data_IF_961702213870
#
_entry.id   IF_961702213870
#
_cell.length_a   1.000
_cell.length_b   1.000
_cell.length_c   1.000
_cell.angle_alpha   90.00
_cell.angle_beta   90.00
_cell.angle_gamma   90.00
#
_symmetry.space_group_name_H-M   'P 1'
#
loop_
_entity.id
_entity.type
_entity.pdbx_description
1 polymer ?
#
# COMPACT_ATOMS: atom_id res chain seq x y z
N UNK A 1 -13.56 -2.12 -1.79
CA UNK A 1 -13.19 -2.26 -3.46
C UNK A 1 -13.29 -3.58 -4.00
N UNK A 2 -13.96 -3.88 -5.56
CA UNK A 2 -14.19 -4.73 -5.71
C UNK A 2 -13.19 -4.58 -6.87
N UNK A 3 -12.68 -6.32 -6.73
CA UNK A 3 -11.67 -6.54 -8.02
C UNK A 3 -12.15 -6.94 -9.17
N UNK A 4 -10.95 -6.75 -10.21
CA UNK A 4 -11.25 -7.40 -11.48
C UNK A 4 -11.09 -9.22 -11.33
N UNK A 5 -11.43 -9.74 -11.96
CA UNK A 5 -11.29 -11.42 -12.40
C UNK A 5 -9.95 -11.68 -12.38
N UNK A 6 -9.64 -12.71 -11.43
CA UNK A 6 -8.31 -12.88 -11.32
C UNK A 6 -8.13 -14.54 -11.73
N UNK A 7 -7.24 -14.80 -11.79
CA UNK A 7 -6.63 -15.91 -12.47
C UNK A 7 -5.46 -16.51 -11.52
N UNK A 8 -5.90 -18.04 -10.67
CA UNK A 8 -4.16 -18.48 -10.26
C UNK A 8 -3.19 -18.14 -10.74
N UNK A 9 -2.44 -18.31 -10.66
CA UNK A 9 -0.68 -18.58 -11.07
C UNK A 9 0.48 -19.18 -9.82
N UNK A 10 1.32 -19.90 -11.15
CA UNK A 10 2.27 -19.76 -9.65
C UNK A 10 3.65 -18.84 -9.92
N UNK A 11 3.96 -18.07 -8.87
CA UNK A 11 5.31 -17.42 -8.58
C UNK A 11 6.73 -18.32 -9.34
N UNK A 12 6.95 -17.59 -10.59
CA UNK A 12 8.67 -18.14 -10.79
C UNK A 12 9.68 -17.29 -10.13
N UNK A 13 9.92 -16.27 -11.07
CA UNK A 13 11.09 -15.49 -10.64
C UNK A 13 10.63 -13.81 -10.93
N UNK A 14 11.26 -13.20 -9.90
CA UNK A 14 11.36 -11.58 -9.96
C UNK A 14 12.27 -11.30 -11.06
N UNK A 15 12.07 -10.65 -12.68
CA UNK A 15 12.80 -10.31 -13.45
C UNK A 15 14.30 -8.55 -12.83
N UNK A 16 12.78 -8.03 -12.49
CA UNK A 16 13.32 -6.70 -11.74
C UNK A 16 11.48 -6.23 -10.94
N UNK A 17 12.23 -4.98 -10.70
CA UNK A 17 10.77 -3.94 -9.58
C UNK A 17 9.84 -4.65 -10.28
N UNK A 18 9.67 -3.73 -11.48
CA UNK A 18 8.39 -3.85 -11.93
C UNK A 18 7.55 -5.60 -13.09
N UNK A 19 8.56 -6.02 -12.74
CA UNK A 19 8.21 -7.69 -13.69
C UNK A 19 8.78 -8.73 -13.15
N UNK A 20 7.68 -9.94 -12.76
CA UNK A 20 7.81 -11.12 -12.84
C UNK A 20 7.58 -12.04 -13.51
N UNK A 21 7.83 -13.17 -13.64
CA UNK A 21 7.87 -14.68 -14.33
C UNK A 21 6.55 -15.16 -13.49
N UNK A 22 5.20 -16.01 -14.15
CA UNK A 22 4.69 -16.87 -13.43
C UNK A 22 4.13 -17.69 -14.71
N UNK A 23 4.12 -18.71 -13.54
CA UNK A 23 3.35 -20.36 -14.30
C UNK A 23 1.95 -19.98 -14.40
N UNK A 24 1.30 -19.88 -15.69
CA UNK A 24 -0.10 -19.92 -15.93
C UNK A 24 -0.76 -20.39 -17.49
N UNK A 25 -1.83 -21.21 -17.59
CA UNK A 25 -2.26 -21.62 -18.48
C UNK A 25 -1.22 -22.57 -19.23
N UNK A 26 0.02 -23.79 -18.29
CA UNK A 26 0.59 -24.42 -18.72
C UNK A 26 1.98 -23.84 -19.62
N UNK A 27 2.47 -22.67 -19.49
CA UNK A 27 3.58 -21.37 -19.87
C UNK A 27 3.49 -20.66 -18.75
N UNK A 28 5.21 -20.24 -18.78
CA UNK A 28 5.67 -19.02 -18.54
C UNK A 28 5.19 -18.19 -19.04
N UNK A 29 4.69 -16.76 -18.36
CA UNK A 29 4.59 -15.91 -18.98
C UNK A 29 4.55 -14.73 -18.09
N UNK A 30 5.41 -13.06 -18.84
CA UNK A 30 5.42 -12.02 -18.24
C UNK A 30 4.41 -11.43 -17.32
N UNK A 31 4.43 -11.27 -16.08
CA UNK A 31 3.56 -10.72 -15.28
C UNK A 31 3.99 -9.08 -14.68
N UNK A 32 3.38 -8.08 -15.03
CA UNK A 32 3.65 -6.42 -14.54
C UNK A 32 3.52 -6.58 -12.60
N UNK A 33 4.14 -6.06 -11.74
CA UNK A 33 4.12 -5.76 -10.69
C UNK A 33 4.16 -4.24 -10.44
N UNK A 34 3.01 -3.73 -10.33
CA UNK A 34 2.66 -2.11 -9.37
C UNK A 34 3.27 -2.32 -8.31
N UNK A 35 4.51 -2.52 -7.56
CA UNK A 35 4.70 -2.27 -6.56
C UNK A 35 6.41 -2.37 -7.13
N UNK A 36 6.94 -0.90 -5.90
CA UNK A 36 8.45 -0.95 -6.03
C UNK A 36 9.18 -1.72 -4.50
N UNK A 37 7.99 -1.92 -3.94
CA UNK A 37 9.00 -2.87 -2.75
C UNK A 37 9.33 -4.20 -3.28
N UNK A 38 10.08 -5.15 -2.23
CA UNK A 38 10.69 -5.95 -2.25
C UNK A 38 10.50 -6.90 -2.29
N UNK A 39 9.10 -7.19 -1.68
CA UNK A 39 7.97 -8.29 -1.21
C UNK A 39 8.40 -9.86 -1.55
N UNK A 40 9.65 -9.59 -0.70
CA UNK A 40 10.31 -11.24 -1.12
C UNK A 40 10.28 -12.44 -0.55
N UNK A 41 8.63 -12.03 0.58
CA UNK A 41 8.23 -12.77 1.61
C UNK A 41 7.00 -13.86 0.26
N UNK A 42 6.43 -12.31 -0.38
CA UNK A 42 5.55 -13.00 -0.92
C UNK A 42 4.92 -13.19 -2.82
N UNK A 43 6.79 -12.64 -3.08
CA UNK A 43 7.07 -13.20 -4.65
C UNK A 43 7.87 -13.73 -4.77
N UNK A 44 8.56 -15.57 -4.01
CA UNK A 44 8.79 -16.34 -3.68
C UNK A 44 8.99 -17.04 -4.85
N UNK A 45 9.45 -18.32 -5.58
CA UNK A 45 9.56 -19.30 -6.24
C UNK A 45 8.64 -20.48 -5.71
N UNK A 46 7.35 -20.44 -6.46
CA UNK A 46 6.44 -21.95 -6.39
C UNK A 46 4.93 -21.05 -5.10
N UNK A 47 5.32 -19.80 -4.78
CA UNK A 47 4.18 -19.78 -4.33
C UNK A 47 2.93 -18.66 -4.96
N UNK A 48 1.73 -18.94 -4.50
CA UNK A 48 0.35 -18.77 -5.41
C UNK A 48 0.24 -16.91 -5.49
N UNK A 49 0.44 -16.82 -6.51
CA UNK A 49 -0.08 -15.60 -6.90
C UNK A 49 -1.39 -15.40 -7.85
N UNK A 50 -1.93 -14.53 -7.88
CA UNK A 50 -3.17 -14.12 -8.44
C UNK A 50 -2.80 -12.77 -9.52
N UNK A 51 -3.52 -13.38 -11.03
CA UNK A 51 -3.41 -12.36 -11.81
C UNK A 51 -4.68 -11.76 -12.57
N UNK A 52 -4.42 -10.98 -13.12
CA UNK A 52 -5.69 -10.02 -14.14
C UNK A 52 -4.77 -10.03 -15.32
N UNK A 53 -5.89 -10.03 -16.14
CA UNK A 53 -5.39 -10.16 -17.51
C UNK A 53 -5.76 -8.71 -18.05
N UNK A 54 -4.67 -8.18 -18.95
CA UNK A 54 -5.33 -6.80 -19.43
C UNK A 54 -5.64 -6.89 -20.68
N UNK A 55 -5.80 -5.78 -20.80
CA UNK A 55 -6.10 -5.40 -22.42
C UNK A 55 -5.39 -4.06 -22.33
N UNK A 56 -3.86 -4.44 -23.41
CA UNK A 56 -2.61 -3.64 -24.03
C UNK A 56 -1.86 -3.26 -22.94
N UNK A 57 -1.09 -2.53 -23.27
CA UNK A 57 0.58 -3.07 -22.73
C UNK A 57 1.72 -3.67 -22.86
N UNK A 58 2.71 -3.61 -22.57
CA UNK A 58 3.97 -4.28 -23.04
C UNK A 58 3.53 -5.47 -22.33
N UNK A 59 2.86 -5.73 -20.57
CA UNK A 59 2.74 -7.07 -20.42
C UNK A 59 0.98 -7.41 -20.21
N UNK A 60 0.74 -8.53 -20.71
CA UNK A 60 -0.46 -8.73 -20.93
C UNK A 60 -1.23 -9.22 -19.06
N UNK A 61 -0.59 -9.72 -18.25
CA UNK A 61 -0.59 -9.87 -17.35
C UNK A 61 -0.08 -8.94 -15.95
N UNK A 62 -0.44 -9.20 -14.81
CA UNK A 62 -0.19 -7.75 -14.01
C UNK A 62 -0.78 -9.07 -12.32
N UNK A 63 0.15 -8.94 -11.63
CA UNK A 63 0.24 -9.65 -10.12
C UNK A 63 -0.72 -8.43 -9.24
N UNK A 64 -2.03 -8.99 -8.83
CA UNK A 64 -2.53 -8.25 -8.07
C UNK A 64 -2.52 -9.01 -6.71
N UNK A 65 -2.46 -10.11 -6.41
CA UNK A 65 -2.65 -10.58 -5.09
C UNK A 65 -1.26 -11.51 -4.79
N UNK A 66 -0.99 -11.39 -3.38
CA UNK A 66 -0.20 -12.75 -3.32
C UNK A 66 -0.95 -13.75 -2.20
N UNK A 67 -0.45 -15.10 -2.11
CA UNK A 67 -0.77 -15.56 -1.08
C UNK A 67 0.22 -15.74 -0.08
N UNK A 68 -0.50 -15.24 1.03
CA UNK A 68 0.79 -15.16 2.46
C UNK A 68 0.39 -16.40 3.21
N UNK A 69 0.24 -17.01 4.27
CA UNK A 69 0.49 -17.99 5.22
C UNK A 69 -0.67 -18.26 5.39
N UNK A 70 -1.65 -17.30 5.82
CA UNK A 70 -2.95 -16.98 6.71
C UNK A 70 -3.97 -16.48 5.86
N UNK A 71 -3.44 -15.47 4.64
CA UNK A 71 -4.28 -14.35 4.33
C UNK A 71 -3.78 -14.39 2.96
N UNK A 72 -4.46 -13.64 1.66
CA UNK A 72 -4.37 -13.23 0.91
C UNK A 72 -3.81 -11.45 1.34
N UNK A 73 -2.74 -11.34 -0.01
CA UNK A 73 -2.35 -9.68 0.53
C UNK A 73 -2.61 -9.27 -0.94
N UNK A 74 -2.80 -8.30 -1.13
CA UNK A 74 -3.22 -7.02 -2.26
C UNK A 74 -1.47 -7.10 -2.38
N UNK A 75 -0.54 -6.98 -3.73
CA UNK A 75 0.39 -6.44 -3.73
C UNK A 75 0.41 -5.20 -4.77
N UNK A 76 -0.66 -4.52 -5.44
CA UNK A 76 -0.96 -3.78 -5.96
C UNK A 76 -0.91 -1.99 -4.96
N UNK A 77 -0.15 -1.62 -5.05
CA UNK A 77 0.37 -0.03 -4.33
C UNK A 77 -0.67 0.65 -4.59
N UNK A 78 -1.86 0.88 -5.74
CA UNK A 78 -2.28 1.98 -6.04
C UNK A 78 -3.60 1.66 -5.34
N UNK A 79 -3.97 0.37 -5.26
CA UNK A 79 -5.20 0.23 -4.88
C UNK A 79 -5.39 0.85 -2.93
N UNK A 80 -3.79 1.28 -2.33
CA UNK A 80 -4.10 1.80 -0.98
C UNK A 80 -5.19 3.09 -1.15
N UNK A 81 -4.54 3.72 -2.38
CA UNK A 81 -5.55 5.18 -2.27
C UNK A 81 -6.84 4.97 -2.90
N UNK A 82 -7.95 3.87 -3.29
CA UNK A 82 -9.41 3.64 -3.92
C UNK A 82 -9.70 3.25 -2.88
N UNK A 83 -8.82 2.03 -2.08
CA UNK A 83 -9.34 1.64 -0.68
C UNK A 83 -9.50 2.84 0.43
N UNK A 84 -8.74 3.50 0.63
CA UNK A 84 -9.11 5.09 1.55
C UNK A 84 -10.15 5.66 1.31
N UNK A 85 -10.13 6.21 -0.34
CA UNK A 85 -11.19 6.82 -0.65
C UNK A 85 -12.53 6.22 -0.64
N UNK A 86 -13.14 5.12 -0.86
CA UNK A 86 -14.06 4.26 -0.34
C UNK A 86 -14.15 4.24 0.82
N UNK A 87 -13.57 4.01 1.70
CA UNK A 87 -13.43 4.10 3.37
C UNK A 87 -13.58 5.58 3.45
N UNK A 88 -13.41 6.54 3.52
CA UNK A 88 -13.97 7.61 3.61
C UNK A 88 -14.80 8.19 2.94
N UNK A 89 -15.20 7.93 1.88
CA UNK A 89 -16.50 8.13 1.42
C UNK A 89 -17.65 7.57 1.99
N UNK A 90 -17.56 6.60 2.72
CA UNK A 90 -18.70 5.67 3.71
C UNK A 90 -19.01 6.10 5.34
N UNK A 91 -17.78 6.95 5.68
CA UNK A 91 -17.20 6.68 7.14
C UNK A 91 -17.05 8.54 7.43
N UNK A 92 -16.85 9.19 6.53
CA UNK A 92 -16.56 10.79 7.25
C UNK A 92 -17.53 11.47 6.38
N UNK A 93 -17.76 12.91 6.92
CA UNK A 93 -18.68 13.74 6.49
C UNK A 93 -17.41 15.22 6.37
N UNK A 94 -17.24 15.18 4.56
CA UNK A 94 -16.81 16.16 4.32
C UNK A 94 -17.52 17.27 3.24
N UNK A 95 -16.69 18.47 2.48
CA UNK A 95 -17.55 18.97 1.42
C UNK A 95 -16.67 19.00 0.29
N UNK A 96 -15.39 18.68 0.22
CA UNK A 96 -14.56 18.65 -0.90
C UNK A 96 -13.22 17.75 -0.71
N UNK A 97 -13.48 17.12 -2.01
CA UNK A 97 -12.18 15.93 -1.98
C UNK A 97 -11.41 16.47 -3.36
N UNK A 98 -10.02 16.62 -3.04
CA UNK A 98 -9.26 16.39 -4.61
C UNK A 98 -8.19 15.29 -4.34
N UNK A 99 -7.66 14.85 -4.78
CA UNK A 99 -6.67 14.04 -5.81
C UNK A 99 -5.43 14.45 -6.22
N UNK A 100 -4.20 13.92 -5.91
CA UNK A 100 -3.06 14.35 -6.27
C UNK A 100 -2.55 15.45 -6.10
N UNK A 101 -2.92 16.15 -4.77
CA UNK A 101 -2.58 17.68 -4.35
C UNK A 101 -1.40 18.03 -4.65
N UNK A 102 -0.82 18.85 -5.49
CA UNK A 102 0.31 19.38 -5.89
C UNK A 102 0.73 20.28 -4.59
N UNK A 103 1.85 20.80 -3.87
CA UNK A 103 2.21 21.28 -2.62
C UNK A 103 3.36 21.81 -2.48
N UNK A 104 4.06 22.52 -2.91
CA UNK A 104 5.59 22.85 -3.10
C UNK A 104 6.15 22.38 -4.07
N UNK A 105 7.07 21.08 -3.71
CA UNK A 105 7.85 20.32 -4.66
C UNK A 105 6.91 18.72 -4.34
N UNK A 106 6.22 18.40 -3.85
CA UNK A 106 5.57 17.38 -3.30
C UNK A 106 3.68 16.81 -4.04
N UNK A 107 3.85 15.54 -4.18
CA UNK A 107 2.49 15.27 -4.73
C UNK A 107 1.96 14.50 -3.33
N UNK A 108 0.76 15.03 -2.92
CA UNK A 108 0.20 14.37 -1.51
C UNK A 108 -1.37 13.78 -2.27
N UNK A 109 -1.23 12.44 -1.63
CA UNK A 109 -2.66 11.70 -2.54
C UNK A 109 -3.94 12.06 -1.89
N UNK A 110 -4.70 12.92 -0.95
CA UNK A 110 -5.74 13.87 -1.21
C UNK A 110 -5.78 14.87 -0.89
N UNK A 111 -6.58 16.09 -0.66
CA UNK A 111 -6.88 17.09 0.29
C UNK A 111 -8.15 16.81 0.68
N UNK A 112 -8.77 17.05 1.89
CA UNK A 112 -10.18 16.04 2.09
C UNK A 112 -10.55 17.31 3.31
N UNK A 113 -10.96 18.52 2.54
CA UNK A 113 -11.64 19.95 3.01
C UNK A 113 -10.14 20.70 3.30
N UNK A 114 -9.84 20.77 4.34
CA UNK A 114 -8.30 21.28 5.43
C UNK A 114 -7.41 20.04 5.27
N UNK A 115 -7.85 18.68 5.24
CA UNK A 115 -7.01 18.15 5.72
C UNK A 115 -6.11 17.01 4.69
N UNK A 116 -4.83 17.34 4.66
CA UNK A 116 -3.93 16.82 3.80
C UNK A 116 -3.05 15.61 4.13
N UNK A 117 -3.72 14.62 3.42
CA UNK A 117 -3.37 13.41 3.15
C UNK A 117 -2.27 12.70 3.05
N UNK A 118 -1.41 11.61 3.36
CA UNK A 118 -0.26 10.69 2.57
C UNK A 118 -1.29 9.21 3.13
N UNK A 119 -1.08 8.68 1.87
CA UNK A 119 -1.30 6.98 1.90
C UNK A 119 -0.15 6.36 1.30
N UNK A 120 -0.35 5.24 2.34
CA UNK A 120 1.02 3.81 2.09
C UNK A 120 0.23 3.02 1.97
N UNK A 121 0.84 2.59 1.04
CA UNK A 121 0.22 0.94 0.55
C UNK A 121 1.61 -0.10 1.77
N UNK A 122 0.91 -0.70 2.68
CA UNK A 122 1.84 -1.41 3.38
C UNK A 122 1.42 -3.38 3.02
N UNK A 123 2.76 -4.01 2.64
CA UNK A 123 2.13 -5.34 2.73
C UNK A 123 3.03 -6.14 3.56
N UNK A 124 4.39 -5.92 4.16
CA UNK A 124 5.37 -6.09 4.83
C UNK A 124 4.65 -6.94 6.21
N UNK A 125 4.13 -7.93 6.68
CA UNK A 125 4.15 -8.36 8.25
C UNK A 125 5.59 -9.69 8.57
N UNK A 126 5.76 -9.44 9.61
CA UNK A 126 6.71 -9.61 10.60
C UNK A 126 6.24 -10.65 11.93
N UNK A 127 6.14 -11.16 12.03
CA UNK A 127 5.80 -11.87 13.83
C UNK A 127 4.55 -11.28 13.77
N UNK A 128 3.33 -11.20 13.07
CA UNK A 128 2.31 -10.26 13.67
C UNK A 128 2.18 -8.66 13.20
N UNK A 129 2.92 -8.13 13.32
CA UNK A 129 3.14 -6.73 13.24
C UNK A 129 3.49 -6.34 11.57
N UNK A 130 2.61 -5.44 11.11
CA UNK A 130 2.17 -4.71 9.90
C UNK A 130 3.82 -3.72 10.00
N UNK A 131 4.52 -3.80 9.09
CA UNK A 131 5.33 -2.86 8.89
C UNK A 131 6.11 -2.37 7.80
N UNK A 132 6.31 -0.77 7.97
CA UNK A 132 6.43 0.30 6.87
C UNK A 132 7.25 0.99 6.62
N UNK A 133 8.73 1.16 5.66
CA UNK A 133 8.34 0.60 4.81
C UNK A 133 9.12 -0.47 4.47
N UNK A 134 9.21 -1.17 3.29
CA UNK A 134 9.91 -2.65 3.13
C UNK A 134 11.46 -2.67 2.38
N UNK A 135 11.28 -1.35 2.31
CA UNK A 135 12.71 -0.69 1.36
C UNK A 135 12.98 0.60 2.24
N UNK A 136 13.98 1.03 1.88
CA UNK A 136 14.31 2.65 2.27
C UNK A 136 13.86 3.05 1.22
N UNK A 137 13.14 4.70 1.76
CA UNK A 137 12.25 5.50 1.15
C UNK A 137 12.61 6.69 1.53
N UNK A 138 13.42 7.51 0.79
CA UNK A 138 13.68 9.02 0.95
C UNK A 138 12.54 10.10 0.32
N UNK A 139 11.50 9.58 -0.24
CA UNK A 139 10.06 10.07 -0.76
C UNK A 139 9.52 10.08 0.73
N UNK A 140 8.92 8.35 0.90
CA UNK A 140 8.42 8.58 1.79
C UNK A 140 9.04 9.69 3.31
N UNK A 141 9.68 9.52 3.81
CA UNK A 141 10.64 10.68 4.56
C UNK A 141 10.34 12.02 4.09
N UNK A 142 10.14 12.20 2.70
CA UNK A 142 10.15 13.97 2.52
C UNK A 142 8.67 14.33 2.34
N UNK A 143 7.87 13.13 2.14
CA UNK A 143 6.44 13.57 2.18
C UNK A 143 6.17 13.86 4.03
N UNK A 144 6.61 12.70 4.81
CA UNK A 144 6.22 13.59 6.08
C UNK A 144 6.89 14.56 6.66
N UNK A 145 8.08 15.29 6.39
CA UNK A 145 8.62 16.54 7.09
C UNK A 145 7.69 17.43 5.85
N UNK A 146 7.47 17.00 4.72
CA UNK A 146 6.36 18.25 4.37
C UNK A 146 4.98 18.49 4.74
N UNK A 147 4.36 17.36 5.41
CA UNK A 147 3.18 17.45 6.22
C UNK A 147 3.58 18.19 7.33
N UNK A 148 4.60 17.82 8.12
CA UNK A 148 4.63 18.84 9.38
C UNK A 148 5.22 20.32 8.97
N UNK A 149 5.58 20.48 8.12
CA UNK A 149 6.46 21.70 7.09
C UNK A 149 4.81 22.49 7.21
N UNK A 150 3.71 22.10 6.75
CA UNK A 150 2.59 22.33 5.97
C UNK A 150 1.16 22.31 7.16
N UNK A 151 1.73 21.92 8.36
CA UNK A 151 0.71 21.75 9.91
C UNK A 151 0.03 23.01 10.27
N UNK A 152 0.66 23.99 10.01
CA UNK A 152 0.03 25.57 10.01
C UNK A 152 -1.18 26.15 9.26
N UNK A 153 -0.92 25.27 7.81
CA UNK A 153 -2.06 25.95 6.67
C UNK A 153 -2.96 24.56 7.10
N UNK A 154 -2.66 23.45 7.23
CA UNK A 154 -3.57 22.03 6.46
C UNK A 154 -3.30 20.88 8.27
N UNK A 155 -4.27 20.20 8.37
CA UNK A 155 -4.11 19.62 9.08
C UNK A 155 -3.69 18.10 8.51
N UNK A 156 -2.54 17.65 8.91
CA UNK A 156 -1.63 16.40 8.71
C UNK A 156 -2.40 15.42 8.63
N UNK A 157 -2.39 14.57 8.00
CA UNK A 157 -3.09 12.61 8.37
C UNK A 157 -1.83 12.27 7.51
N UNK A 158 -1.57 11.01 8.25
CA UNK A 158 -0.86 10.02 7.60
C UNK A 158 -1.42 8.51 7.68
N UNK A 159 -1.66 7.96 6.81
CA UNK A 159 -3.00 6.87 6.49
C UNK A 159 -1.67 5.42 5.77
N UNK A 160 -1.68 4.31 6.47
CA UNK A 160 -1.47 3.01 6.10
C UNK A 160 -2.31 2.28 6.00
N UNK A 161 -2.32 2.04 4.71
CA UNK A 161 -3.51 1.04 4.07
C UNK A 161 -2.90 -0.79 4.35
N UNK A 162 -3.30 -1.31 5.20
CA UNK A 162 -2.69 -2.75 5.73
C UNK A 162 -3.11 -3.98 4.31
N UNK A 163 -2.96 -3.52 3.27
CA UNK A 163 -3.61 -4.67 2.22
C UNK A 163 -3.65 -6.46 2.46
N UNK A 164 -3.82 -6.76 3.92
CA UNK A 164 -3.93 -8.15 4.40
C UNK A 164 -4.03 -7.81 5.96
N UNK A 165 -4.91 -9.00 6.29
CA UNK A 165 -5.49 -9.06 7.43
C UNK A 165 -5.06 -9.88 8.71
N UNK A 166 -3.64 -10.57 8.18
CA UNK A 166 -3.39 -11.35 9.37
C UNK A 166 -2.14 -10.41 10.19
N UNK A 167 -2.27 -9.20 10.74
CA UNK A 167 -1.45 -8.54 11.84
C UNK A 167 -1.80 -8.16 12.65
N UNK A 168 -1.76 -7.61 14.12
CA UNK A 168 -2.13 -7.68 15.17
C UNK A 168 -1.86 -6.15 15.60
N UNK A 169 -0.47 -5.45 15.29
CA UNK A 169 -0.03 -4.01 15.44
C UNK A 169 0.49 -3.63 13.98
N UNK A 170 0.56 -2.17 14.31
CA UNK A 170 1.42 -1.85 13.58
C UNK A 170 2.95 -0.82 13.76
N UNK A 171 3.79 -0.67 13.08
CA UNK A 171 5.19 0.23 14.03
C UNK A 171 5.85 0.28 12.26
N UNK A 172 6.89 1.85 12.58
CA UNK A 172 7.59 1.62 11.68
C UNK A 172 8.86 1.46 11.27
N UNK A 173 9.11 0.71 10.03
CA UNK A 173 10.40 -0.55 10.10
C UNK A 173 11.64 0.30 10.29
N UNK A 174 12.33 0.43 11.11
CA UNK A 174 13.17 1.50 11.85
C UNK A 174 14.43 0.67 11.23
N UNK A 175 14.46 -0.52 10.73
CA UNK A 175 15.68 -1.21 10.68
C UNK A 175 16.02 -0.87 9.57
N UNK A 176 14.74 -1.14 8.35
CA UNK A 176 14.74 -0.90 6.79
C UNK A 176 15.32 0.76 6.68
N UNK A 177 14.68 1.37 7.34
CA UNK A 177 15.18 3.21 6.97
C UNK A 177 14.85 3.57 7.88
N UNK A 178 15.93 3.86 9.49
CA UNK A 178 16.05 5.00 10.34
C UNK A 178 15.27 6.04 10.00
N UNK A 179 15.78 6.71 8.93
CA UNK A 179 15.19 8.29 8.69
C UNK A 179 14.17 8.49 8.78
N UNK A 180 13.36 7.61 7.87
CA UNK A 180 11.68 7.53 7.58
C UNK A 180 11.00 7.26 9.13
N UNK A 181 11.97 6.39 10.31
CA UNK A 181 11.58 6.24 11.76
C UNK A 181 11.60 7.24 12.55
N UNK A 182 12.41 8.38 11.74
CA UNK A 182 12.85 9.36 12.73
C UNK A 182 11.94 10.54 12.26
N UNK A 183 11.46 10.36 11.26
CA UNK A 183 10.12 11.56 10.52
C UNK A 183 9.22 11.01 11.17
N UNK A 184 8.62 9.92 11.11
CA UNK A 184 7.60 9.12 11.86
C UNK A 184 7.37 9.73 13.05
N UNK A 185 8.59 9.35 14.05
CA UNK A 185 8.34 9.62 15.45
C UNK A 185 7.99 11.33 15.72
N UNK A 186 8.83 12.21 14.85
CA UNK A 186 8.97 13.26 14.71
C UNK A 186 7.16 13.68 14.65
N UNK A 187 6.94 13.17 13.53
CA UNK A 187 5.43 13.62 13.20
C UNK A 187 4.17 13.26 14.27
N UNK A 188 4.73 12.19 14.90
CA UNK A 188 3.68 11.31 15.71
C UNK A 188 3.36 12.54 17.15
N UNK A 189 5.07 12.45 17.63
CA UNK A 189 5.11 13.39 18.88
C UNK A 189 4.77 14.89 18.62
N UNK A 190 4.77 15.83 17.44
CA UNK A 190 3.78 16.65 17.24
C UNK A 190 1.94 16.63 17.71
N UNK A 191 1.75 15.58 17.98
CA UNK A 191 0.17 15.08 18.23
C UNK A 191 -0.43 14.68 16.69
N UNK A 192 0.22 14.73 16.04
CA UNK A 192 -0.41 14.57 14.15
C UNK A 192 -1.17 12.80 14.37
N UNK A 193 -2.34 12.93 13.70
CA UNK A 193 -3.10 11.68 13.53
C UNK A 193 -2.03 10.66 12.84
N UNK A 194 -2.16 9.65 12.94
CA UNK A 194 -1.82 8.78 12.00
C UNK A 194 -2.34 7.23 11.75
N UNK A 195 -3.72 6.75 10.43
CA UNK A 195 -4.44 5.82 10.80
C UNK A 195 -4.08 4.59 10.03
N UNK A 196 -3.99 3.46 11.00
CA UNK A 196 -3.62 2.23 10.04
C UNK A 196 -5.03 1.58 9.82
N UNK A 197 -5.17 0.82 8.41
CA UNK A 197 -6.53 0.23 7.83
C UNK A 197 -5.87 -1.22 7.51
N UNK A 198 -6.60 -2.26 8.67
CA UNK A 198 -6.50 -3.41 8.30
C UNK A 198 -7.88 -4.17 7.08
N UNK A 199 -7.31 -4.42 6.18
CA UNK A 199 -7.86 -4.66 5.00
C UNK A 199 -7.78 -6.46 4.98
N UNK A 200 -9.73 -6.78 4.63
CA UNK A 200 -9.78 -7.98 4.57
C UNK A 200 -9.88 -8.10 2.88
N UNK A 201 -8.83 -9.36 2.05
CA UNK A 201 -8.95 -9.79 0.97
C UNK A 201 -9.26 -11.01 0.24
N UNK A 202 -10.38 -10.84 -0.52
CA UNK A 202 -10.71 -11.72 -1.08
C UNK A 202 -10.21 -11.76 -2.56
N UNK A 203 -10.79 -12.56 -3.78
CA UNK A 203 -10.49 -13.25 -4.80
C UNK A 203 -11.41 -11.61 -5.68
N UNK A 204 -12.26 -11.21 -5.05
CA UNK A 204 -13.52 -10.70 -5.45
C UNK A 204 -13.58 -9.10 -5.03
N UNK A 205 -12.73 -9.01 -3.78
CA UNK A 205 -12.71 -7.29 -3.04
C UNK A 205 -11.74 -7.26 -1.87
N UNK A 206 -11.42 -5.92 -1.82
CA UNK A 206 -10.99 -5.43 -0.47
C UNK A 206 -11.72 -4.47 0.00
N UNK A 207 -11.76 -4.61 1.67
CA UNK A 207 -12.31 -4.14 2.33
C UNK A 207 -11.94 -3.75 3.74
N UNK A 208 -11.88 -2.85 4.22
CA UNK A 208 -11.35 -2.22 5.39
C UNK A 208 -12.28 -3.15 6.60
N UNK A 209 -11.73 -3.25 6.93
CA UNK A 209 -12.60 -4.35 8.81
C UNK A 209 -12.21 -3.69 9.63
N UNK A 210 -10.63 -3.09 10.08
CA UNK A 210 -10.53 -2.49 11.32
C UNK A 210 -10.04 -1.46 10.98
N UNK A 211 -9.71 -0.07 11.80
CA UNK A 211 -9.02 0.52 11.91
C UNK A 211 -7.93 1.12 13.08
N UNK A 212 -6.99 1.35 13.09
CA UNK A 212 -6.14 1.61 14.43
C UNK A 212 -5.68 3.25 14.54
N UNK A 213 -5.59 3.67 15.63
CA UNK A 213 -5.00 4.94 15.96
C UNK A 213 -3.95 5.02 16.33
N UNK A 214 -2.38 5.65 16.50
CA UNK A 214 -1.43 5.83 16.50
C UNK A 214 -1.05 6.52 17.02
#
# INVERSE_FOLDING_TARGET
MKLPPLMPAIFVKRLNRFVGKVFLNGKIERALIRNTGRLSELLKFGNTVFVREKEGGKYRYEIILARAEKSLVCVESHYANKIFEEYIRRNWKFKELKREVKLENERFDFLIDNTLVEVKSVNLVKNGVAMFPDAPTKRGTGHIRTLIKLSDKFKPLLVFVVQRSDFLSFEPNCETDPEFCKAYYEYVSKGFEVLVLKCRVSLEEINVVEVFFT
#
